data_IF_820128022580
#
_entry.id   IF_820128022580
#
_cell.length_a   1.000
_cell.length_b   1.000
_cell.length_c   1.000
_cell.angle_alpha   90.00
_cell.angle_beta   90.00
_cell.angle_gamma   90.00
#
_symmetry.space_group_name_H-M   'P 1'
#
loop_
_entity.id
_entity.type
_entity.pdbx_description
1 polymer ?
#
# COMPACT_ATOMS: atom_id res chain seq x y z
N UNK A 1 -21.27 5.57 -2.81
CA UNK A 1 -19.76 4.72 -3.02
C UNK A 1 -19.58 4.19 -4.03
N UNK A 2 -18.50 4.13 -5.17
CA UNK A 2 -18.69 3.97 -6.15
C UNK A 2 -18.35 1.98 -5.95
N UNK A 3 -18.57 1.35 -6.48
CA UNK A 3 -18.67 -0.29 -6.56
C UNK A 3 -17.05 -0.75 -6.69
N UNK A 4 -16.58 0.28 -7.34
CA UNK A 4 -15.31 -0.21 -7.42
C UNK A 4 -14.10 -0.02 -6.21
N UNK A 5 -14.60 1.34 -5.45
CA UNK A 5 -13.94 1.93 -4.42
C UNK A 5 -13.42 0.59 -3.26
N UNK A 6 -15.68 0.18 -3.66
CA UNK A 6 -15.75 -1.09 -2.46
C UNK A 6 -14.79 -1.87 -2.33
N UNK A 7 -15.00 -2.76 -3.52
CA UNK A 7 -14.36 -3.46 -4.53
C UNK A 7 -12.44 -3.24 -3.79
N UNK A 8 -12.18 -2.59 -4.02
CA UNK A 8 -11.07 -2.31 -3.92
C UNK A 8 -10.23 -2.47 -1.97
N UNK A 9 -11.42 -1.53 -1.35
CA UNK A 9 -11.43 -1.89 0.02
C UNK A 9 -11.31 -2.90 0.66
N UNK A 10 -12.11 -3.63 0.07
CA UNK A 10 -12.19 -5.35 0.10
C UNK A 10 -11.22 -5.96 -0.08
N UNK A 11 -10.55 -5.88 -1.16
CA UNK A 11 -9.35 -6.81 -1.60
C UNK A 11 -8.18 -6.26 -0.58
N UNK A 12 -7.76 -4.53 -0.34
CA UNK A 12 -6.89 -4.38 0.69
C UNK A 12 -7.36 -4.89 2.01
N UNK A 13 -8.35 -5.29 2.46
CA UNK A 13 -9.10 -5.77 3.82
C UNK A 13 -8.29 -7.35 3.53
N UNK A 14 -8.32 -7.70 2.70
CA UNK A 14 -7.84 -9.48 2.73
C UNK A 14 -6.81 -9.15 2.96
N UNK A 15 -5.77 -8.93 1.73
CA UNK A 15 -4.78 -8.71 1.89
C UNK A 15 -3.84 -8.15 3.58
N UNK A 16 -4.10 -7.01 3.71
CA UNK A 16 -3.79 -6.89 5.42
C UNK A 16 -4.11 -7.65 6.87
N UNK A 17 -5.22 -7.90 6.31
CA UNK A 17 -5.67 -9.00 7.25
C UNK A 17 -4.48 -10.40 7.43
N UNK A 18 -4.43 -10.95 6.54
CA UNK A 18 -2.98 -12.17 6.50
C UNK A 18 -1.76 -10.99 6.66
N UNK A 19 -1.28 -10.05 6.67
CA UNK A 19 -0.25 -9.57 6.83
C UNK A 19 -0.63 -9.31 8.25
N UNK A 20 -2.14 -9.27 8.85
CA UNK A 20 -2.11 -8.55 10.35
C UNK A 20 -1.52 -6.76 10.10
N UNK A 21 -1.58 -6.29 9.04
CA UNK A 21 -0.80 -4.84 9.09
C UNK A 21 -2.28 -4.22 9.22
N UNK A 22 -2.87 -3.99 9.86
CA UNK A 22 -4.20 -3.24 10.63
C UNK A 22 -3.77 -1.60 10.43
N UNK A 23 -2.44 -1.44 10.51
CA UNK A 23 -1.70 -0.09 10.37
C UNK A 23 -1.62 0.72 9.24
N UNK A 24 -0.84 -0.18 7.83
CA UNK A 24 -1.45 0.36 6.47
C UNK A 24 -2.95 0.44 5.87
N UNK A 25 -3.46 -0.86 6.48
CA UNK A 25 -4.65 -0.15 5.87
C UNK A 25 -5.33 1.13 6.43
N UNK A 26 -5.06 1.21 8.32
CA UNK A 26 -5.79 2.52 8.71
C UNK A 26 -5.16 3.78 7.59
N UNK A 27 -3.50 3.55 7.42
CA UNK A 27 -3.10 4.58 6.43
C UNK A 27 -3.67 4.96 5.25
N UNK A 28 -4.15 3.90 4.40
CA UNK A 28 -4.56 4.09 3.65
C UNK A 28 -5.60 4.93 3.47
N UNK A 29 -6.42 4.64 4.55
CA UNK A 29 -8.18 5.26 4.59
C UNK A 29 -7.69 6.56 4.86
N UNK A 30 -7.06 7.33 5.86
CA UNK A 30 -6.71 8.40 6.54
C UNK A 30 -5.68 9.10 4.71
N UNK A 31 -4.93 8.64 3.98
CA UNK A 31 -4.03 9.54 3.61
C UNK A 31 -4.58 9.84 2.21
N UNK A 32 -5.53 8.65 2.07
CA UNK A 32 -5.75 8.59 0.61
C UNK A 32 -7.62 9.26 0.21
N UNK A 33 -8.45 8.44 1.34
CA UNK A 33 -9.58 8.99 1.31
C UNK A 33 -10.16 10.23 2.15
N UNK A 34 -9.64 10.70 3.08
CA UNK A 34 -10.20 11.38 4.34
C UNK A 34 -9.45 12.93 4.39
N UNK A 35 -8.41 13.44 3.74
CA UNK A 35 -7.47 14.21 4.20
C UNK A 35 -7.92 15.73 2.86
N UNK A 36 -8.26 16.89 3.64
CA UNK A 36 -8.95 17.95 2.83
C UNK A 36 -7.87 18.49 1.82
N UNK A 37 -6.81 19.22 2.94
CA UNK A 37 -5.38 19.99 2.52
C UNK A 37 -4.29 19.19 3.69
N UNK A 38 -3.26 19.04 2.55
CA UNK A 38 -2.20 18.07 3.35
C UNK A 38 -1.38 17.37 2.37
N UNK A 39 -0.50 17.01 3.17
CA UNK A 39 0.27 15.75 2.25
C UNK A 39 -0.36 14.39 1.96
N UNK A 40 -0.70 13.87 0.76
CA UNK A 40 -1.14 13.36 0.22
C UNK A 40 -0.48 11.91 -0.71
N UNK A 41 -1.15 10.49 -0.59
CA UNK A 41 -0.09 9.93 -1.35
C UNK A 41 -0.85 9.87 -3.13
N UNK A 42 0.05 10.21 -3.86
CA UNK A 42 -0.31 10.32 -5.28
C UNK A 42 0.00 9.45 -5.77
N UNK A 43 1.16 8.83 -5.75
CA UNK A 43 1.51 7.29 -6.92
C UNK A 43 1.80 6.28 -5.37
N UNK A 44 1.80 4.88 -5.93
CA UNK A 44 2.90 3.86 -5.15
C UNK A 44 3.48 2.97 -6.25
N UNK A 45 4.66 2.84 -5.60
CA UNK A 45 5.82 1.78 -6.74
C UNK A 45 6.66 1.03 -5.77
N UNK A 46 6.92 -0.13 -6.50
CA UNK A 46 7.81 -1.38 -6.41
C UNK A 46 8.99 -0.60 -5.73
N UNK A 47 9.54 -0.84 -4.33
CA UNK A 47 10.80 -0.72 -4.09
C UNK A 47 11.60 -1.87 -3.31
N UNK A 48 12.89 -1.99 -3.39
CA UNK A 48 13.78 -3.27 -2.89
C UNK A 48 14.05 -2.51 -1.20
N UNK A 49 13.41 -2.88 -0.36
CA UNK A 49 13.54 -2.53 0.88
C UNK A 49 14.67 -3.87 1.46
N UNK A 50 16.08 -3.47 1.84
CA UNK A 50 16.78 -3.99 2.68
C UNK A 50 15.67 -4.65 4.16
N UNK A 51 15.42 -5.63 4.57
CA UNK A 51 14.82 -5.74 6.15
C UNK A 51 15.50 -7.32 5.93
N UNK A 52 16.37 -7.43 6.83
CA UNK A 52 17.06 -8.15 8.03
C UNK A 52 18.05 -8.78 6.66
N UNK A 53 18.74 -10.19 6.69
CA UNK A 53 19.26 -10.59 5.27
C UNK A 53 18.72 -10.49 4.12
N UNK A 54 17.52 -9.64 3.85
CA UNK A 54 16.55 -10.14 2.68
C UNK A 54 16.47 -8.79 1.72
N UNK A 55 16.36 -8.42 0.80
CA UNK A 55 15.83 -7.96 0.06
C UNK A 55 14.17 -7.80 -0.43
N UNK A 56 13.53 -7.15 0.17
CA UNK A 56 12.17 -7.54 0.08
C UNK A 56 11.76 -6.33 -1.05
N UNK A 57 10.69 -6.66 -1.98
CA UNK A 57 9.76 -5.85 -2.20
C UNK A 57 9.02 -5.14 -2.18
N UNK A 58 8.62 -4.35 -1.57
CA UNK A 58 7.19 -3.30 -1.14
C UNK A 58 6.68 -2.31 -1.86
N UNK A 59 5.84 -2.11 -1.19
CA UNK A 59 4.89 -1.36 -2.16
C UNK A 59 5.13 -0.01 -1.43
N UNK A 60 5.52 1.16 -1.90
CA UNK A 60 5.91 2.51 -1.45
C UNK A 60 4.90 3.78 -1.86
N UNK A 61 4.27 4.10 -1.35
CA UNK A 61 3.76 5.46 -1.33
C UNK A 61 4.10 7.06 -1.24
N UNK A 62 4.65 7.41 -2.57
CA UNK A 62 5.16 9.15 -2.35
C UNK A 62 3.76 9.91 -2.38
N UNK A 63 4.22 11.10 -1.50
CA UNK A 63 3.72 11.94 -1.46
C UNK A 63 3.62 13.48 -2.21
N UNK A 64 2.82 13.98 -2.25
CA UNK A 64 2.74 15.01 -3.33
C UNK A 64 3.62 16.32 -2.87
N UNK A 65 3.77 16.63 -1.98
CA UNK A 65 5.09 17.09 -1.42
C UNK A 65 6.33 16.90 -1.00
N UNK A 66 6.49 15.72 -2.05
CA UNK A 66 8.12 14.94 -1.88
C UNK A 66 8.81 15.10 -0.37
N UNK A 67 7.50 14.91 0.73
CA UNK A 67 8.24 14.37 1.70
C UNK A 67 8.45 12.62 1.88
N UNK A 68 8.48 12.13 2.93
CA UNK A 68 9.56 10.73 2.80
C UNK A 68 8.30 10.24 2.70
N UNK A 69 8.80 8.97 1.80
CA UNK A 69 8.21 8.07 1.10
C UNK A 69 8.17 6.50 2.15
N UNK A 70 6.77 6.02 1.90
CA UNK A 70 6.38 5.23 3.00
C UNK A 70 6.03 3.64 2.67
N UNK A 71 6.47 2.59 3.00
CA UNK A 71 5.92 1.57 3.07
C UNK A 71 4.67 1.58 3.28
N UNK A 72 3.81 0.93 2.25
CA UNK A 72 2.29 0.47 2.17
C UNK A 72 2.12 -1.09 2.56
N UNK A 73 3.21 -1.98 2.37
CA UNK A 73 3.05 -3.31 3.55
C UNK A 73 3.57 -3.49 4.52
N UNK A 74 3.36 -3.71 5.61
CA UNK A 74 4.64 -3.80 7.34
C UNK A 74 4.78 -5.67 6.53
N UNK A 75 5.79 -6.35 6.55
CA UNK A 75 6.12 -7.82 6.91
C UNK A 75 6.66 -7.96 7.82
N UNK A 76 6.46 -9.04 8.66
CA UNK A 76 7.66 -9.35 10.17
C UNK A 76 8.51 -10.39 9.76
N UNK A 77 9.32 -10.09 10.20
CA UNK A 77 11.03 -11.17 10.58
C UNK A 77 10.34 -12.26 10.25
N UNK A 78 9.26 -13.11 10.78
CA UNK A 78 8.68 -13.91 10.22
C UNK A 78 8.57 -14.43 9.03
N UNK A 79 8.11 -13.44 8.84
CA UNK A 79 6.54 -13.75 7.22
C UNK A 79 8.35 -13.84 6.39
N UNK A 80 8.87 -13.06 6.24
CA UNK A 80 10.30 -12.89 5.53
C UNK A 80 11.12 -14.11 5.65
N UNK A 81 10.93 -14.86 7.08
CA UNK A 81 12.01 -16.04 6.97
C UNK A 81 11.02 -17.17 6.57
N UNK A 82 9.51 -17.42 6.60
CA UNK A 82 9.19 -18.43 6.35
C UNK A 82 8.44 -18.19 5.15
N UNK A 83 8.07 -17.78 4.44
CA UNK A 83 7.28 -17.13 3.35
C UNK A 83 8.55 -17.30 2.19
N UNK A 84 7.98 -17.69 1.09
CA UNK A 84 8.36 -16.90 -0.46
C UNK A 84 8.48 -16.13 -0.89
N UNK A 85 9.48 -15.14 -0.76
CA UNK A 85 9.48 -13.58 -1.28
C UNK A 85 9.02 -13.40 -2.35
N UNK A 86 8.53 -14.23 -3.41
CA UNK A 86 8.26 -13.93 -4.72
C UNK A 86 6.23 -13.53 -4.40
N UNK A 87 5.98 -14.04 -3.29
CA UNK A 87 4.83 -14.11 -2.94
C UNK A 87 4.62 -12.97 -2.14
N UNK A 88 5.54 -12.23 -1.09
CA UNK A 88 5.47 -11.11 -0.58
C UNK A 88 5.37 -10.04 -1.79
N UNK A 89 6.49 -10.05 -2.70
CA UNK A 89 6.36 -9.43 -3.81
C UNK A 89 4.97 -8.82 -4.31
N UNK A 90 4.76 -10.08 -4.51
CA UNK A 90 3.27 -10.70 -5.63
C UNK A 90 1.82 -9.75 -5.35
N UNK A 91 1.92 -9.89 -3.44
CA UNK A 91 1.00 -9.48 -2.49
C UNK A 91 1.01 -7.88 -2.91
N UNK A 92 1.88 -7.45 -2.44
CA UNK A 92 2.81 -5.83 -2.54
C UNK A 92 2.55 -5.26 -4.06
N UNK A 93 2.96 -6.04 -5.05
CA UNK A 93 2.60 -5.43 -6.57
C UNK A 93 0.61 -5.56 -6.23
N UNK A 94 0.55 -6.21 -5.89
CA UNK A 94 -1.17 -5.86 -5.72
C UNK A 94 -1.81 -4.91 -5.06
N UNK A 95 -1.07 -4.80 -3.73
CA UNK A 95 -1.05 -3.41 -3.06
C UNK A 95 -1.15 -2.50 -3.77
N UNK A 96 -0.47 -1.89 -4.54
CA UNK A 96 0.30 -0.98 -5.31
C UNK A 96 -0.74 -1.06 -6.31
N UNK A 97 -1.02 -1.80 -7.09
CA UNK A 97 -2.01 -1.80 -8.35
C UNK A 97 -3.48 -1.01 -8.17
N UNK A 98 -3.45 -2.34 -6.91
CA UNK A 98 -4.97 -1.41 -5.92
C UNK A 98 -5.40 0.00 -5.76
N UNK A 99 -4.19 0.67 -4.81
CA UNK A 99 -4.06 1.68 -4.19
C UNK A 99 -3.80 3.07 -5.09
N UNK A 100 -3.03 2.29 -6.36
CA UNK A 100 -2.80 3.54 -8.00
C UNK A 100 -4.44 3.49 -8.06
N UNK A 101 -5.18 2.69 -8.52
CA UNK A 101 -6.58 2.78 -8.91
C UNK A 101 -7.61 3.40 -7.69
N UNK A 102 -7.06 3.18 -6.98
CA UNK A 102 -7.94 3.83 -5.70
C UNK A 102 -8.00 5.56 -5.33
N UNK A 103 -6.40 5.96 -5.58
CA UNK A 103 -6.19 7.11 -6.35
C UNK A 103 -6.61 8.18 -7.48
N UNK A 104 -6.58 7.02 -8.23
CA UNK A 104 -7.48 7.28 -9.84
C UNK A 104 -8.92 7.71 -9.62
N UNK A 105 -9.50 7.18 -9.21
CA UNK A 105 -11.44 6.98 -9.00
C UNK A 105 -11.24 8.19 -8.11
N UNK A 106 -10.41 8.54 -6.95
CA UNK A 106 -10.78 10.04 -6.13
C UNK A 106 -10.10 11.05 -6.17
N UNK A 107 -9.33 11.03 -7.07
CA UNK A 107 -8.82 12.71 -8.14
C UNK A 107 -9.55 13.28 -9.09
N UNK A 108 -9.40 14.77 -8.41
CA UNK A 108 -10.67 15.53 -9.42
C UNK A 108 -10.08 14.94 -11.23
N UNK A 109 -11.04 14.68 -11.97
CA UNK A 109 -10.96 14.24 -13.39
C UNK A 109 -10.80 15.47 -13.82
N UNK A 110 -9.56 16.23 -14.38
CA UNK A 110 -9.46 17.45 -15.22
C UNK A 110 -10.70 17.16 -16.34
#
# INVERSE_FOLDING_TARGET
MNNEIKYIMNELTVIYGFYQDKFSLKRIKSYILSMPEGSKIVKVEEGLIPMYDHNVNLSIGKFNDDTDSVSLLLVTHTMVKERDMAAIASDSKRVADLVNRLIGLISPQK
#
